data_IF_937352818355
#
_entry.id   IF_937352818355
#
_cell.length_a   1.000
_cell.length_b   1.000
_cell.length_c   1.000
_cell.angle_alpha   90.00
_cell.angle_beta   90.00
_cell.angle_gamma   90.00
#
_symmetry.space_group_name_H-M   'P 1'
#
loop_
_entity.id
_entity.type
_entity.pdbx_description
1 polymer ?
#
# COMPACT_ATOMS: atom_id res chain seq x y z
N UNK A 1 16.45 -53.15 -16.66
CA UNK A 1 16.67 -54.55 -15.47
C UNK A 1 17.80 -54.15 -14.75
N UNK A 2 18.34 -54.72 -13.59
CA UNK A 2 17.22 -54.81 -12.84
C UNK A 2 17.45 -53.66 -11.42
N UNK A 3 16.63 -54.39 -10.24
CA UNK A 3 16.54 -53.57 -9.06
C UNK A 3 17.48 -54.42 -8.25
N UNK A 4 18.42 -53.86 -7.31
CA UNK A 4 18.45 -54.27 -6.24
C UNK A 4 18.13 -54.04 -4.99
N UNK A 5 17.33 -54.72 -4.17
CA UNK A 5 17.03 -54.63 -2.77
C UNK A 5 18.34 -55.16 -1.90
N UNK A 6 18.28 -54.29 -0.60
CA UNK A 6 18.47 -55.02 0.40
C UNK A 6 18.28 -53.84 1.73
N UNK A 7 17.73 -53.76 2.42
CA UNK A 7 17.77 -54.40 3.87
C UNK A 7 18.85 -54.29 4.77
N UNK A 8 18.47 -53.89 6.45
CA UNK A 8 18.42 -54.44 7.61
C UNK A 8 18.31 -53.13 8.29
N UNK A 9 17.66 -52.58 8.84
CA UNK A 9 17.06 -53.50 9.99
C UNK A 9 18.14 -53.25 11.51
N UNK A 10 17.73 -52.49 12.50
CA UNK A 10 18.18 -52.59 13.99
C UNK A 10 18.97 -51.76 14.32
N UNK A 11 18.20 -51.03 15.50
CA UNK A 11 17.51 -51.23 16.95
C UNK A 11 18.33 -50.09 17.82
N UNK A 12 17.21 -49.86 18.24
CA UNK A 12 17.03 -49.12 19.44
C UNK A 12 18.20 -48.79 20.57
N UNK A 13 17.78 -47.65 20.91
CA UNK A 13 18.24 -47.31 22.50
C UNK A 13 17.23 -45.49 22.98
N UNK A 14 16.67 -45.61 23.56
CA UNK A 14 15.70 -44.60 24.77
C UNK A 14 16.79 -44.38 25.56
N UNK A 15 16.89 -43.10 25.96
CA UNK A 15 17.11 -42.10 27.31
C UNK A 15 16.65 -41.43 27.55
N UNK A 16 16.10 -40.93 28.47
CA UNK A 16 15.21 -40.20 28.87
C UNK A 16 16.10 -39.09 29.54
N UNK A 17 15.23 -37.25 29.77
CA UNK A 17 15.37 -36.78 30.74
C UNK A 17 16.26 -35.39 30.45
N UNK A 18 15.51 -34.32 30.55
CA UNK A 18 16.28 -33.41 30.55
C UNK A 18 15.33 -32.23 29.92
N UNK A 19 14.40 -31.87 31.24
CA UNK A 19 13.46 -31.04 30.76
C UNK A 19 14.65 -29.20 31.02
N UNK A 20 14.72 -28.42 30.00
CA UNK A 20 14.78 -27.03 29.88
C UNK A 20 13.95 -26.26 29.43
N UNK A 21 13.21 -25.20 30.24
CA UNK A 21 12.21 -24.79 29.54
C UNK A 21 12.85 -23.30 29.36
N UNK A 22 13.48 -23.14 28.01
CA UNK A 22 13.47 -22.36 27.49
C UNK A 22 12.44 -21.44 27.08
N UNK A 23 11.99 -20.41 27.55
CA UNK A 23 10.82 -19.20 27.25
C UNK A 23 11.61 -18.45 26.25
N UNK A 24 11.60 -19.44 24.77
CA UNK A 24 11.68 -18.00 23.86
C UNK A 24 10.48 -17.84 23.56
N UNK A 25 9.92 -16.38 24.22
CA UNK A 25 9.19 -15.51 23.62
C UNK A 25 9.65 -14.97 22.32
N UNK A 26 8.97 -15.71 21.15
CA UNK A 26 8.83 -15.64 19.60
C UNK A 26 7.69 -14.38 19.85
N UNK A 27 8.74 -13.17 19.64
CA UNK A 27 7.83 -11.66 19.31
C UNK A 27 7.39 -12.09 17.61
N UNK A 28 6.17 -12.66 17.71
CA UNK A 28 5.18 -12.98 16.27
C UNK A 28 5.45 -11.13 15.75
N UNK A 29 5.98 -10.52 15.23
CA UNK A 29 5.47 -9.19 14.46
C UNK A 29 4.17 -9.46 13.83
N UNK A 30 3.31 -9.29 14.56
CA UNK A 30 1.68 -9.16 13.62
C UNK A 30 2.25 -7.94 13.34
N UNK A 31 1.94 -8.05 11.89
CA UNK A 31 2.15 -6.56 10.88
C UNK A 31 0.56 -5.89 11.28
N UNK A 32 0.35 -5.04 11.41
CA UNK A 32 -0.98 -4.32 11.65
C UNK A 32 -1.67 -5.00 10.23
N UNK A 33 -2.71 -6.04 10.40
CA UNK A 33 -3.87 -5.69 9.31
C UNK A 33 -4.44 -4.58 8.85
N UNK A 34 -4.39 -4.33 8.01
CA UNK A 34 -4.91 -2.99 7.56
C UNK A 34 -6.24 -3.42 7.90
N UNK A 35 -7.04 -2.30 8.87
CA UNK A 35 -8.11 -2.51 8.87
C UNK A 35 -9.03 -2.16 7.38
N UNK A 36 -9.95 -3.14 7.38
CA UNK A 36 -10.87 -2.78 6.23
C UNK A 36 -11.22 -1.20 5.77
N UNK A 37 -10.85 -0.49 5.11
CA UNK A 37 -11.40 0.59 4.63
C UNK A 37 -12.83 0.44 4.95
N UNK A 38 -13.06 1.46 5.88
CA UNK A 38 -14.81 1.42 5.78
C UNK A 38 -15.16 2.49 4.11
N UNK A 39 -15.73 1.73 3.78
CA UNK A 39 -16.42 2.29 2.20
C UNK A 39 -16.80 3.56 2.57
N UNK A 40 -16.40 4.48 1.74
CA UNK A 40 -16.96 5.71 2.07
C UNK A 40 -18.55 6.06 1.91
N UNK A 41 -18.75 6.83 2.35
CA UNK A 41 -20.61 7.03 3.10
C UNK A 41 -20.76 8.02 2.28
N UNK A 42 -20.21 8.33 0.80
CA UNK A 42 -20.88 9.38 0.01
C UNK A 42 -20.46 9.25 -1.05
N UNK A 43 -20.71 9.54 -2.11
CA UNK A 43 -20.54 10.07 -3.79
C UNK A 43 -19.13 10.56 -3.55
N UNK A 44 -18.36 9.35 -4.00
CA UNK A 44 -16.95 10.05 -4.06
C UNK A 44 -16.75 10.60 -5.29
N UNK A 45 -15.78 11.48 -6.27
CA UNK A 45 -15.40 11.86 -7.01
C UNK A 45 -15.53 10.10 -8.22
N UNK A 46 -15.81 10.19 -9.47
CA UNK A 46 -16.23 9.52 -10.20
C UNK A 46 -14.41 9.20 -11.16
N UNK A 47 -14.10 7.82 -11.09
CA UNK A 47 -12.82 8.02 -11.63
C UNK A 47 -13.20 7.41 -12.76
N UNK A 48 -14.55 6.84 -13.57
CA UNK A 48 -14.98 5.95 -14.94
C UNK A 48 -15.03 4.74 -14.00
N UNK A 49 -15.14 3.59 -15.55
CA UNK A 49 -15.69 2.60 -15.20
C UNK A 49 -14.19 1.72 -15.03
N UNK A 50 -14.24 0.69 -14.31
CA UNK A 50 -13.24 -0.22 -14.05
C UNK A 50 -12.14 -0.81 -15.66
N UNK A 51 -12.92 -1.01 -16.51
CA UNK A 51 -12.29 -1.26 -17.54
C UNK A 51 -11.44 -0.55 -18.01
N UNK A 52 -10.86 0.87 -17.41
CA UNK A 52 -10.03 1.65 -17.67
C UNK A 52 -8.93 0.95 -16.88
N UNK A 53 -8.77 0.24 -16.27
CA UNK A 53 -7.94 -0.23 -15.41
C UNK A 53 -7.57 -1.48 -15.51
N UNK A 54 -6.88 -2.11 -16.70
CA UNK A 54 -6.85 -3.44 -16.76
C UNK A 54 -6.03 -4.27 -16.29
N UNK A 55 -4.28 -3.00 -16.92
CA UNK A 55 -3.35 -3.43 -16.53
C UNK A 55 -2.40 -2.87 -14.81
N UNK A 56 -1.46 -3.60 -14.02
CA UNK A 56 -0.66 -3.35 -13.37
C UNK A 56 -0.05 -1.86 -13.20
N UNK A 57 -0.56 -0.42 -13.63
CA UNK A 57 0.27 0.97 -13.62
C UNK A 57 -0.18 1.60 -12.91
N UNK A 58 0.44 2.81 -12.74
CA UNK A 58 -0.14 3.95 -12.16
C UNK A 58 -0.94 5.26 -13.27
N UNK A 59 -2.03 5.36 -13.33
CA UNK A 59 -3.07 6.06 -13.89
C UNK A 59 -3.33 7.68 -13.54
N UNK A 60 -2.25 8.10 -14.14
CA UNK A 60 -2.00 9.57 -14.10
C UNK A 60 -2.75 10.56 -13.85
N UNK A 61 -4.29 10.43 -14.99
CA UNK A 61 -5.14 11.28 -15.28
C UNK A 61 -5.71 11.89 -14.27
N UNK A 62 -5.54 11.88 -12.93
CA UNK A 62 -6.11 12.96 -12.21
C UNK A 62 -5.44 13.24 -11.45
N UNK A 63 -3.85 13.42 -11.46
CA UNK A 63 -3.17 13.76 -10.57
C UNK A 63 -3.48 15.31 -10.01
N UNK A 64 -4.49 16.43 -11.30
CA UNK A 64 -4.34 17.81 -11.27
C UNK A 64 -6.08 17.53 -10.30
N UNK A 65 -6.57 17.01 -10.22
CA UNK A 65 -7.73 16.23 -8.58
C UNK A 65 -6.92 16.21 -7.98
N UNK A 66 -6.00 15.73 -7.76
CA UNK A 66 -5.54 15.60 -6.15
C UNK A 66 -4.98 13.59 -5.84
N UNK A 67 -5.00 13.45 -6.86
CA UNK A 67 -4.42 11.57 -6.89
C UNK A 67 -4.41 10.84 -8.22
N UNK A 68 -3.91 9.95 -7.51
CA UNK A 68 -3.27 8.77 -8.93
C UNK A 68 -4.79 7.77 -8.44
N UNK A 69 -4.89 6.65 -9.45
CA UNK A 69 -5.64 5.82 -9.38
C UNK A 69 -4.64 4.40 -9.85
N UNK A 70 -4.42 3.65 -8.82
CA UNK A 70 -3.13 2.60 -9.23
C UNK A 70 -4.16 1.38 -9.13
N UNK A 71 -3.53 0.36 -10.21
CA UNK A 71 -3.49 -1.20 -9.78
C UNK A 71 -2.25 -1.53 -10.06
N UNK A 72 -2.36 -2.50 -9.14
CA UNK A 72 -0.94 -3.79 -9.03
C UNK A 72 -1.86 -5.19 -8.12
N UNK A 73 -1.38 -5.97 -8.88
CA UNK A 73 -1.78 -7.37 -7.98
C UNK A 73 -3.17 -7.40 -8.26
N UNK A 74 -3.98 -6.94 -9.43
CA UNK A 74 -5.62 -7.01 -9.41
C UNK A 74 -6.44 -6.30 -8.11
N UNK A 75 -5.13 -5.50 -7.20
CA UNK A 75 -5.83 -4.52 -6.16
C UNK A 75 -5.89 -3.31 -6.91
N UNK A 76 -6.85 -1.94 -6.81
CA UNK A 76 -6.94 -1.11 -7.35
C UNK A 76 -7.17 -0.36 -5.97
N UNK A 77 -6.65 0.87 -6.02
CA UNK A 77 -6.55 1.89 -4.82
C UNK A 77 -5.73 3.42 -5.19
N UNK A 78 -6.50 4.54 -4.59
CA UNK A 78 -5.89 5.56 -4.72
C UNK A 78 -4.96 6.02 -3.84
N UNK A 79 -3.68 7.21 -4.56
CA UNK A 79 -2.50 7.67 -3.89
C UNK A 79 -2.70 8.67 -4.36
N UNK A 80 -2.82 9.91 -2.71
CA UNK A 80 -2.99 11.60 -3.09
C UNK A 80 -1.43 11.67 -3.78
N UNK A 81 -2.04 12.71 -4.85
CA UNK A 81 -0.96 13.51 -5.90
C UNK A 81 -0.32 14.50 -4.56
N UNK A 82 -0.46 15.24 -4.03
CA UNK A 82 -0.15 15.97 -3.11
C UNK A 82 0.83 15.43 -2.10
N UNK A 83 1.83 16.19 -2.27
CA UNK A 83 3.35 16.12 -1.53
C UNK A 83 3.02 16.20 -0.37
N UNK A 84 3.49 15.39 0.90
CA UNK A 84 3.20 15.37 2.33
C UNK A 84 3.83 16.36 3.03
N UNK A 85 5.35 17.26 2.06
CA UNK A 85 5.48 18.03 2.70
C UNK A 85 5.51 19.91 2.93
N UNK A 86 4.97 20.58 0.76
CA UNK A 86 4.27 21.40 1.51
C UNK A 86 3.22 21.43 0.32
N UNK A 87 2.75 20.18 -0.34
CA UNK A 87 1.55 20.21 -0.43
C UNK A 87 1.96 20.30 -2.55
N UNK A 88 2.91 19.89 -2.88
CA UNK A 88 3.53 20.19 -4.22
C UNK A 88 2.80 19.06 -4.68
N UNK A 89 2.54 19.11 -6.01
CA UNK A 89 1.91 18.16 -6.78
C UNK A 89 3.02 17.25 -6.89
N UNK A 90 3.11 15.81 -6.77
CA UNK A 90 4.06 14.69 -6.88
C UNK A 90 3.79 14.29 -8.98
N UNK A 91 4.61 13.28 -9.28
CA UNK A 91 4.81 12.83 -10.57
C UNK A 91 5.23 11.75 -10.46
N UNK A 92 4.82 11.27 -11.48
CA UNK A 92 5.27 9.20 -11.24
C UNK A 92 6.60 9.38 -12.63
N UNK A 93 7.60 8.74 -11.86
CA UNK A 93 8.96 8.47 -12.77
C UNK A 93 8.67 7.43 -13.77
N UNK A 94 9.36 6.97 -14.05
CA UNK A 94 9.67 5.66 -15.42
C UNK A 94 9.25 4.30 -14.62
N UNK A 95 9.94 4.05 -13.49
CA UNK A 95 10.09 3.19 -12.45
C UNK A 95 8.41 3.19 -11.42
N UNK A 96 7.21 3.88 -11.88
CA UNK A 96 6.23 3.40 -11.32
C UNK A 96 6.49 4.37 -9.95
N UNK A 97 7.85 4.69 -9.30
CA UNK A 97 7.65 5.69 -8.56
C UNK A 97 7.43 7.35 -8.50
N UNK A 98 7.08 7.89 -7.24
CA UNK A 98 6.27 8.98 -7.46
C UNK A 98 7.92 10.29 -6.86
N UNK A 99 7.98 11.45 -7.04
CA UNK A 99 8.84 12.17 -6.85
C UNK A 99 8.21 13.57 -6.84
N UNK A 100 8.60 14.29 -5.90
CA UNK A 100 8.33 15.98 -5.87
C UNK A 100 9.27 16.63 -6.04
N UNK A 101 9.31 17.89 -7.35
CA UNK A 101 10.10 18.87 -8.38
C UNK A 101 9.90 19.80 -7.38
N UNK A 102 9.52 20.35 -6.29
CA UNK A 102 9.50 21.47 -5.46
C UNK A 102 10.58 20.89 -4.68
N UNK A 103 10.77 20.02 -4.10
CA UNK A 103 11.55 19.95 -2.32
C UNK A 103 12.51 18.71 -3.03
N UNK A 104 12.18 17.69 -3.94
CA UNK A 104 13.71 16.52 -4.24
C UNK A 104 12.87 15.49 -3.28
N UNK A 105 11.81 15.63 -2.83
CA UNK A 105 10.98 14.33 -2.02
C UNK A 105 10.70 13.16 -3.17
N UNK A 106 10.96 11.85 -2.59
CA UNK A 106 10.61 10.57 -3.39
C UNK A 106 10.15 10.01 -2.35
N UNK A 107 9.34 8.94 -3.19
CA UNK A 107 8.63 8.13 -2.72
C UNK A 107 7.84 6.89 -3.57
N UNK A 108 8.34 5.70 -2.98
CA UNK A 108 8.19 4.41 -3.87
C UNK A 108 7.10 4.10 -4.56
N UNK A 109 6.89 2.95 -4.95
CA UNK A 109 5.27 2.69 -5.53
C UNK A 109 4.06 2.51 -4.74
N UNK A 110 4.44 2.17 -3.64
CA UNK A 110 3.03 2.23 -2.61
C UNK A 110 3.00 3.28 -2.01
N UNK A 111 4.02 4.61 -2.46
CA UNK A 111 3.44 5.94 -1.94
C UNK A 111 4.08 5.90 -0.46
N UNK A 112 5.19 4.92 -0.13
CA UNK A 112 6.23 5.39 1.16
C UNK A 112 7.24 5.84 1.17
N UNK A 113 7.56 7.07 1.63
CA UNK A 113 8.64 8.30 1.40
C UNK A 113 10.16 7.53 1.89
N UNK A 114 10.60 7.47 0.59
CA UNK A 114 12.48 6.96 -0.02
C UNK A 114 12.99 7.85 0.21
N UNK A 115 13.03 9.28 0.09
CA UNK A 115 13.60 10.27 0.39
C UNK A 115 12.90 11.90 0.59
N UNK A 116 13.89 12.53 1.67
CA UNK A 116 13.22 13.65 2.51
C UNK A 116 12.98 14.81 1.40
N UNK A 117 12.64 16.27 1.54
CA UNK A 117 11.61 16.77 3.01
C UNK A 117 10.89 15.83 3.72
N UNK A 118 9.66 15.18 2.44
CA UNK A 118 8.65 14.51 3.04
C UNK A 118 9.34 13.79 4.07
N UNK A 119 8.42 13.89 5.37
CA UNK A 119 8.51 12.70 6.54
C UNK A 119 7.14 11.85 6.38
N UNK A 120 6.26 11.69 5.75
CA UNK A 120 4.86 11.09 5.91
C UNK A 120 4.48 10.28 4.23
N UNK A 121 4.21 9.27 4.32
CA UNK A 121 3.62 8.80 3.21
C UNK A 121 2.89 9.36 2.37
N UNK A 122 2.63 9.35 1.24
CA UNK A 122 1.49 9.44 0.22
C UNK A 122 0.21 9.36 0.92
N UNK A 123 -0.82 9.80 1.22
CA UNK A 123 -2.28 8.96 1.74
C UNK A 123 -2.57 8.37 1.11
N UNK A 124 -2.82 6.97 1.25
CA UNK A 124 -3.94 5.99 0.82
C UNK A 124 -5.29 6.89 0.68
N UNK A 125 -6.19 6.91 -0.65
CA UNK A 125 -7.39 7.26 -0.37
C UNK A 125 -8.38 5.82 -0.34
N UNK A 126 -9.46 5.93 0.41
CA UNK A 126 -10.65 4.69 0.08
C UNK A 126 -10.92 5.31 -1.15
N UNK A 127 -11.32 3.71 -1.73
CA UNK A 127 -11.97 3.75 -3.19
C UNK A 127 -13.00 2.95 -3.12
N UNK A 128 -13.99 2.76 -3.70
CA UNK A 128 -15.00 1.90 -4.08
C UNK A 128 -15.91 2.09 -5.41
N UNK A 129 -16.37 0.66 -5.56
CA UNK A 129 -17.39 0.64 -7.24
C UNK A 129 -18.51 0.12 -6.91
N UNK A 130 -19.37 1.43 -7.71
CA UNK A 130 -20.48 1.02 -8.00
C UNK A 130 -21.50 -0.14 -8.60
N UNK A 131 -22.60 -0.18 -8.28
CA UNK A 131 -23.36 -0.99 -9.42
C UNK A 131 -23.23 -0.65 -11.01
N UNK A 132 -22.85 0.20 -11.39
CA UNK A 132 -22.69 0.15 -12.68
C UNK A 132 -21.00 0.03 -12.79
N UNK A 133 -20.33 -0.60 -12.33
CA UNK A 133 -18.90 -0.96 -12.68
C UNK A 133 -17.96 0.75 -12.68
N UNK A 134 -18.44 1.61 -11.81
CA UNK A 134 -17.41 3.14 -11.87
C UNK A 134 -16.77 3.14 -10.54
N UNK A 135 -15.34 3.36 -10.27
CA UNK A 135 -14.57 3.72 -9.36
C UNK A 135 -14.70 5.04 -8.93
N UNK A 136 -15.37 4.80 -7.71
CA UNK A 136 -15.16 5.99 -6.44
C UNK A 136 -14.12 6.23 -5.81
N UNK A 137 -13.86 7.62 -5.46
CA UNK A 137 -12.55 7.98 -4.94
C UNK A 137 -13.44 8.99 -3.93
N UNK A 138 -12.57 8.75 -2.80
CA UNK A 138 -13.57 9.24 -1.40
C UNK A 138 -11.80 10.61 -1.16
N UNK A 139 -12.35 12.47 -2.00
CA UNK A 139 -11.43 12.99 -1.60
C UNK A 139 -11.71 13.66 -0.46
N UNK A 140 -12.54 13.31 0.28
CA UNK A 140 -13.09 14.31 1.57
C UNK A 140 -12.12 13.66 3.04
N UNK A 141 -11.39 12.60 2.92
CA UNK A 141 -10.68 11.78 3.72
C UNK A 141 -9.14 12.13 3.48
N UNK A 142 -8.90 12.89 2.35
CA UNK A 142 -7.27 12.99 2.26
C UNK A 142 -6.66 13.90 3.34
N UNK A 143 -5.95 13.16 3.98
CA UNK A 143 -4.96 14.17 4.75
C UNK A 143 -4.44 15.38 4.58
N UNK A 144 -4.40 16.88 4.90
CA UNK A 144 -4.07 18.21 4.12
C UNK A 144 -2.14 17.85 4.60
N UNK A 145 -1.42 18.46 3.83
CA UNK A 145 -0.21 18.28 3.79
C UNK A 145 0.31 19.08 4.70
N UNK A 146 1.49 19.11 5.53
CA UNK A 146 2.33 19.47 6.81
C UNK A 146 2.40 21.02 6.22
N UNK A 147 1.74 21.97 6.71
CA UNK A 147 2.16 23.49 6.47
C UNK A 147 0.63 24.21 5.50
N UNK A 148 -0.17 23.44 5.47
CA UNK A 148 -1.24 23.83 4.90
C UNK A 148 -2.13 24.27 6.23
N UNK A 149 -1.48 26.05 6.36
CA UNK A 149 -2.41 27.01 7.23
C UNK A 149 -3.67 26.58 6.87
N UNK A 150 -4.61 26.77 8.16
CA UNK A 150 -5.99 27.24 7.92
C UNK A 150 -6.02 28.78 7.75
N UNK A 151 -6.07 29.10 7.12
CA UNK A 151 -6.24 30.41 6.33
C UNK A 151 -8.14 30.10 5.84
N UNK A 152 -9.02 29.32 6.89
CA UNK A 152 -10.19 29.39 6.63
C UNK A 152 -11.02 29.23 8.13
N UNK A 153 -10.65 30.52 8.95
CA UNK A 153 -11.06 30.49 10.37
C UNK A 153 -11.37 31.98 10.47
N UNK A 154 -12.18 32.65 9.67
CA UNK A 154 -12.24 34.11 10.09
C UNK A 154 -13.49 34.35 9.56
#
# INVERSE_FOLDING_TARGET
>A
MPLNRRQLMILTAAVAAGCKRGSDSARSSSMPRSAPATAPSGPGFDAGPLSNYKEDDVYPGFRDDGFFVIRRDKTLFALSSVCTHKGCKVRVADDLSFFCKCHKSEFDRDGHVTKGPAKRDLPRIPVATDESGHLHVALDVVPRPDGANDARSA
#
